data_IF_439810390305
#
_entry.id   IF_439810390305
#
_cell.length_a   1.000
_cell.length_b   1.000
_cell.length_c   1.000
_cell.angle_alpha   90.00
_cell.angle_beta   90.00
_cell.angle_gamma   90.00
#
_symmetry.space_group_name_H-M   'P 1'
#
loop_
_entity.id
_entity.type
_entity.pdbx_description
1 polymer ?
#
# COMPACT_ATOMS: atom_id res chain seq x y z
N UNK A 1 -1.94 -76.34 40.07
CA UNK A 1 -0.74 -76.10 39.81
C UNK A 1 -0.88 -75.07 38.25
N UNK A 2 -0.05 -73.98 38.38
CA UNK A 2 -0.11 -73.48 37.31
C UNK A 2 -0.89 -72.37 36.34
N UNK A 3 -1.01 -71.28 36.93
CA UNK A 3 -1.06 -70.04 36.42
C UNK A 3 -0.15 -69.85 35.12
N UNK A 4 -1.57 -68.90 34.29
CA UNK A 4 -1.10 -68.12 33.36
C UNK A 4 -2.22 -67.76 32.29
N UNK A 5 -3.09 -66.81 33.00
CA UNK A 5 -2.76 -65.15 32.28
C UNK A 5 -2.84 -65.44 30.83
N UNK A 6 -3.73 -64.32 30.32
CA UNK A 6 -4.47 -62.88 30.07
C UNK A 6 -4.93 -62.38 29.16
N UNK A 7 -6.20 -62.50 28.91
CA UNK A 7 -7.12 -61.17 28.61
C UNK A 7 -7.08 -60.89 27.10
N UNK A 8 -8.09 -60.27 26.86
CA UNK A 8 -8.28 -58.57 26.08
C UNK A 8 -8.20 -59.33 24.33
N UNK A 9 -9.05 -58.12 23.63
CA UNK A 9 -10.21 -57.45 23.28
C UNK A 9 -11.19 -58.00 21.93
N UNK A 10 -12.37 -57.46 22.58
CA UNK A 10 -13.53 -56.99 21.59
C UNK A 10 -12.79 -55.86 20.51
N UNK A 11 -13.18 -55.67 19.27
CA UNK A 11 -13.15 -54.26 18.93
C UNK A 11 -12.63 -54.03 17.43
N UNK A 12 -12.88 -54.78 16.22
CA UNK A 12 -12.67 -54.35 14.91
C UNK A 12 -14.16 -54.23 14.31
N UNK A 13 -13.99 -53.12 13.92
CA UNK A 13 -14.98 -52.45 12.96
C UNK A 13 -15.50 -50.99 13.22
N UNK A 14 -14.33 -50.38 13.11
CA UNK A 14 -14.54 -48.38 12.73
C UNK A 14 -13.27 -48.32 12.24
N UNK A 15 -12.96 -47.73 11.01
CA UNK A 15 -12.23 -47.10 10.04
C UNK A 15 -12.73 -47.18 8.86
N UNK A 16 -13.48 -46.72 8.54
CA UNK A 16 -13.80 -46.66 6.59
C UNK A 16 -14.47 -45.92 6.15
N UNK A 17 -14.13 -44.61 6.32
CA UNK A 17 -14.66 -43.31 5.71
C UNK A 17 -13.56 -42.03 6.15
N UNK A 18 -12.59 -41.93 5.60
CA UNK A 18 -11.69 -41.05 5.76
C UNK A 18 -10.41 -41.10 4.45
N UNK A 19 -11.03 -41.05 3.78
CA UNK A 19 -9.82 -41.45 2.28
C UNK A 19 -10.55 -41.15 0.63
N UNK A 20 -10.75 -40.20 0.87
CA UNK A 20 -11.31 -39.15 -0.35
C UNK A 20 -11.40 -37.46 -0.42
N UNK A 21 -10.10 -37.23 -0.17
CA UNK A 21 -10.01 -35.58 -0.08
C UNK A 21 -8.61 -35.55 -0.45
N UNK A 22 -7.43 -35.97 -0.82
CA UNK A 22 -6.47 -36.10 -0.64
C UNK A 22 -5.69 -36.02 -2.46
N UNK A 23 -6.47 -36.20 -3.26
CA UNK A 23 -6.38 -36.42 -4.55
C UNK A 23 -6.21 -35.18 -5.57
N UNK A 24 -6.75 -34.12 -5.30
CA UNK A 24 -6.89 -32.56 -6.08
C UNK A 24 -5.76 -31.64 -5.72
N UNK A 25 -4.75 -32.20 -4.98
CA UNK A 25 -3.43 -31.34 -4.39
C UNK A 25 -2.38 -32.29 -4.89
N UNK A 26 -2.28 -33.38 -5.09
CA UNK A 26 -0.95 -33.66 -5.70
C UNK A 26 -0.61 -33.09 -7.36
N UNK A 27 -1.26 -33.27 -7.78
CA UNK A 27 -1.35 -32.75 -9.08
C UNK A 27 -1.18 -30.82 -9.64
N UNK A 28 -1.18 -30.08 -8.37
CA UNK A 28 -1.00 -28.69 -8.56
C UNK A 28 0.56 -28.97 -7.76
N UNK A 29 0.93 -29.77 -6.93
CA UNK A 29 2.24 -29.31 -6.35
C UNK A 29 3.39 -30.49 -7.23
N UNK A 30 2.84 -31.34 -8.37
CA UNK A 30 4.02 -31.35 -8.99
C UNK A 30 4.21 -30.72 -10.01
N UNK A 31 3.44 -29.99 -10.47
CA UNK A 31 3.34 -29.02 -11.61
C UNK A 31 4.33 -27.80 -10.93
N UNK A 32 3.88 -27.62 -9.57
CA UNK A 32 4.56 -26.10 -8.92
C UNK A 32 6.48 -26.46 -8.85
N UNK A 33 6.28 -28.09 -8.43
CA UNK A 33 7.99 -28.63 -8.30
C UNK A 33 8.50 -28.97 -9.97
N UNK A 34 8.12 -28.63 -10.65
CA UNK A 34 8.31 -28.58 -12.61
C UNK A 34 8.88 -27.52 -13.05
N UNK A 35 7.70 -26.46 -12.70
CA UNK A 35 8.31 -25.15 -12.84
C UNK A 35 9.49 -24.56 -11.88
N UNK A 36 9.19 -24.57 -10.93
CA UNK A 36 10.60 -24.33 -10.25
C UNK A 36 11.89 -24.63 -10.55
N UNK A 37 12.05 -26.13 -10.95
CA UNK A 37 13.06 -26.42 -11.15
C UNK A 37 13.39 -25.79 -13.07
N UNK A 38 12.41 -25.52 -13.67
CA UNK A 38 12.51 -25.00 -14.70
C UNK A 38 13.25 -23.68 -14.55
N UNK A 39 13.37 -22.78 -14.28
CA UNK A 39 13.81 -21.57 -13.84
C UNK A 39 14.88 -21.72 -13.43
N UNK A 40 15.68 -22.53 -12.42
CA UNK A 40 16.95 -22.35 -12.25
C UNK A 40 18.08 -23.02 -13.80
N UNK A 41 17.27 -23.60 -14.59
CA UNK A 41 17.63 -24.02 -15.88
C UNK A 41 17.80 -23.19 -17.09
N UNK A 42 16.66 -21.82 -16.52
CA UNK A 42 16.57 -20.74 -17.70
C UNK A 42 18.14 -20.05 -17.71
N UNK A 43 18.42 -19.58 -18.93
CA UNK A 43 19.52 -18.74 -19.40
C UNK A 43 19.25 -17.15 -18.55
N UNK A 44 18.62 -16.96 -18.28
CA UNK A 44 17.68 -15.45 -17.71
C UNK A 44 18.25 -15.94 -16.09
N UNK A 45 18.00 -16.45 -15.78
CA UNK A 45 18.51 -17.29 -14.29
C UNK A 45 20.16 -17.45 -13.77
N UNK A 46 20.80 -17.76 -14.69
CA UNK A 46 22.49 -18.11 -14.24
C UNK A 46 23.11 -16.92 -13.83
N UNK A 47 23.54 -16.92 -12.93
CA UNK A 47 24.44 -16.09 -12.41
C UNK A 47 25.80 -16.04 -12.01
N UNK A 48 26.99 -15.23 -12.46
CA UNK A 48 28.28 -15.70 -12.07
C UNK A 48 28.23 -15.61 -10.96
N UNK A 49 29.73 -16.35 -10.58
CA UNK A 49 29.99 -16.22 -9.06
C UNK A 49 29.98 -14.75 -8.37
N UNK A 50 30.41 -13.49 -8.86
CA UNK A 50 30.50 -12.73 -7.98
C UNK A 50 28.25 -12.39 -7.25
N UNK A 51 27.36 -11.77 -8.32
CA UNK A 51 26.52 -12.05 -8.71
C UNK A 51 25.75 -13.31 -7.38
N UNK A 52 25.91 -14.42 -7.67
CA UNK A 52 25.60 -15.30 -6.21
C UNK A 52 26.20 -14.77 -5.07
N UNK A 53 27.36 -14.35 -4.70
CA UNK A 53 27.97 -14.04 -3.75
C UNK A 53 27.17 -12.56 -2.73
N UNK A 54 27.35 -11.96 -4.15
CA UNK A 54 26.56 -10.50 -3.66
C UNK A 54 24.70 -10.87 -3.46
N UNK A 55 23.85 -11.78 -3.89
CA UNK A 55 22.74 -11.64 -3.49
C UNK A 55 22.99 -12.76 -2.53
N UNK A 56 23.68 -13.49 -2.14
CA UNK A 56 23.68 -14.00 -0.93
C UNK A 56 24.30 -13.60 -0.03
N UNK A 57 24.70 -12.26 0.35
CA UNK A 57 24.89 -11.59 1.56
C UNK A 57 23.50 -10.44 1.19
N UNK A 58 22.87 -10.14 0.47
CA UNK A 58 22.31 -8.67 0.22
C UNK A 58 20.64 -8.95 0.47
N UNK A 59 20.38 -10.47 -0.16
CA UNK A 59 18.58 -11.12 -0.39
C UNK A 59 17.63 -10.98 0.88
N UNK A 60 18.26 -11.02 2.16
CA UNK A 60 17.64 -10.57 3.23
C UNK A 60 17.07 -9.12 3.40
N UNK A 61 18.12 -8.67 3.11
CA UNK A 61 17.45 -7.03 3.39
C UNK A 61 16.26 -6.26 2.13
N UNK A 62 16.89 -7.48 0.78
CA UNK A 62 15.81 -6.63 -0.13
C UNK A 62 14.41 -7.40 -0.04
N UNK A 63 14.60 -8.80 0.45
CA UNK A 63 13.55 -10.07 0.82
C UNK A 63 12.73 -8.73 2.03
N UNK A 64 13.17 -8.43 3.04
CA UNK A 64 12.21 -7.09 3.66
C UNK A 64 12.27 -6.39 3.11
N UNK A 65 12.54 -4.99 2.09
CA UNK A 65 12.29 -4.00 1.82
C UNK A 65 11.32 -4.35 0.82
N UNK A 66 11.28 -5.86 0.29
CA UNK A 66 10.07 -5.82 -1.16
C UNK A 66 8.78 -5.59 -0.19
N UNK A 67 9.00 -6.87 1.01
CA UNK A 67 7.95 -7.39 1.69
C UNK A 67 7.00 -5.92 2.37
N UNK A 68 8.11 -5.07 2.94
CA UNK A 68 7.05 -3.77 3.31
C UNK A 68 6.68 -2.98 2.22
N UNK A 69 7.23 -3.15 1.44
CA UNK A 69 6.51 -2.55 0.24
C UNK A 69 5.41 -2.79 -0.56
N UNK A 70 5.32 -3.90 -0.23
CA UNK A 70 4.02 -4.77 -0.84
C UNK A 70 3.04 -4.52 0.33
N UNK A 71 3.61 -4.33 1.34
CA UNK A 71 2.56 -4.32 2.61
C UNK A 71 1.97 -2.57 1.98
N UNK A 72 2.99 -1.54 2.10
CA UNK A 72 2.07 -0.22 2.06
C UNK A 72 1.55 -0.21 0.54
N UNK A 73 1.97 -1.24 -0.49
CA UNK A 73 0.59 -1.11 -0.81
C UNK A 73 -0.70 -1.51 -1.13
N UNK A 74 -0.92 -2.66 -0.17
CA UNK A 74 -2.03 -2.86 0.13
C UNK A 74 -2.95 -2.11 1.03
N UNK A 75 -2.31 -1.44 2.13
CA UNK A 75 -2.77 -0.21 2.29
C UNK A 75 -3.36 0.92 1.27
N UNK A 76 -2.30 1.08 0.47
CA UNK A 76 -3.10 2.39 -0.78
C UNK A 76 -4.06 1.15 -1.61
N UNK A 77 -3.44 0.55 -1.64
CA UNK A 77 -4.76 -0.56 -2.56
C UNK A 77 -6.44 -0.80 -2.27
N UNK A 78 -6.03 -0.32 -0.90
CA UNK A 78 -7.54 -0.76 0.43
C UNK A 78 -8.23 0.52 0.01
N UNK A 79 -7.42 1.58 0.13
CA UNK A 79 -7.83 2.97 0.19
C UNK A 79 -8.42 3.44 -1.09
N UNK A 80 -7.60 3.06 -2.17
CA UNK A 80 -7.69 3.78 -3.44
C UNK A 80 -7.77 2.80 -5.08
N UNK A 81 -8.08 1.64 -4.74
CA UNK A 81 -8.20 0.57 -5.28
C UNK A 81 -9.16 0.43 -6.59
N UNK A 82 -10.17 0.84 -6.25
CA UNK A 82 -11.64 1.18 -6.86
C UNK A 82 -11.42 1.87 -7.37
N UNK A 83 -10.65 3.08 -7.72
CA UNK A 83 -10.39 4.06 -8.17
C UNK A 83 -9.20 4.22 -9.29
N UNK A 84 -8.52 2.86 -9.13
CA UNK A 84 -7.47 2.35 -10.01
C UNK A 84 -7.44 1.51 -10.76
N UNK A 85 -8.04 1.19 -11.95
CA UNK A 85 -8.31 0.05 -12.39
C UNK A 85 -7.25 -0.84 -12.55
N UNK A 86 -7.59 -2.45 -12.48
CA UNK A 86 -6.88 -3.29 -12.10
C UNK A 86 -5.53 -3.28 -11.14
N UNK A 87 -5.84 -2.44 -9.90
CA UNK A 87 -4.89 -2.52 -9.02
C UNK A 87 -5.10 -3.40 -8.08
N UNK A 88 -6.05 -4.38 -7.80
CA UNK A 88 -6.36 -5.95 -7.15
C UNK A 88 -5.55 -6.86 -8.02
N UNK A 89 -6.24 -6.84 -8.60
CA UNK A 89 -5.23 -7.68 -10.01
C UNK A 89 -3.90 -7.68 -10.19
N UNK A 90 -3.27 -6.70 -10.12
CA UNK A 90 -1.69 -6.27 -10.18
C UNK A 90 -1.15 -6.75 -8.77
N UNK A 91 -1.93 -6.13 -7.73
CA UNK A 91 -1.70 -6.62 -6.14
C UNK A 91 -1.30 -7.93 -6.17
N UNK A 92 -2.31 -8.64 -6.48
CA UNK A 92 -2.32 -10.04 -6.30
C UNK A 92 -1.44 -10.70 -7.01
N UNK A 93 -0.84 -10.40 -8.49
CA UNK A 93 0.34 -10.84 -9.11
C UNK A 93 1.42 -10.51 -8.07
N UNK A 94 1.74 -9.21 -7.84
CA UNK A 94 3.01 -9.02 -7.02
C UNK A 94 3.08 -9.96 -5.89
N UNK A 95 2.26 -10.13 -5.30
CA UNK A 95 2.03 -11.09 -3.97
C UNK A 95 2.15 -12.55 -4.50
N UNK A 96 2.37 -12.81 -5.88
CA UNK A 96 2.42 -14.39 -6.41
C UNK A 96 4.14 -14.18 -6.73
N UNK A 97 4.08 -13.18 -7.38
CA UNK A 97 5.49 -13.09 -7.96
C UNK A 97 7.24 -13.33 -6.68
N UNK A 98 6.56 -12.09 -5.49
CA UNK A 98 6.84 -12.38 -4.58
C UNK A 98 7.23 -13.86 -3.69
N UNK A 99 6.19 -14.34 -3.53
CA UNK A 99 5.65 -16.26 -3.21
C UNK A 99 6.93 -16.77 -3.85
N UNK A 100 7.16 -16.69 -5.16
CA UNK A 100 7.52 -17.49 -6.58
C UNK A 100 9.31 -17.06 -5.90
N UNK A 101 9.76 -15.93 -5.60
CA UNK A 101 11.06 -15.22 -5.39
C UNK A 101 11.95 -16.08 -4.28
N UNK A 102 10.23 -16.35 -3.08
CA UNK A 102 10.77 -16.37 -1.96
C UNK A 102 11.58 -18.15 -1.96
N UNK A 103 10.60 -18.63 -2.46
CA UNK A 103 10.59 -20.20 -2.95
C UNK A 103 12.12 -20.31 -3.37
N UNK A 104 12.58 -19.71 -4.32
CA UNK A 104 14.17 -19.68 -4.92
C UNK A 104 14.75 -19.51 -3.63
N UNK A 105 14.60 -18.54 -2.93
CA UNK A 105 15.32 -17.47 -1.28
C UNK A 105 15.50 -18.75 -0.70
N UNK A 106 14.48 -19.38 0.05
CA UNK A 106 14.56 -20.54 1.09
C UNK A 106 15.72 -21.94 0.46
N UNK A 107 15.29 -21.61 -0.88
CA UNK A 107 16.15 -23.22 -1.53
C UNK A 107 17.26 -22.88 -1.75
N UNK A 108 18.13 -21.64 -1.14
CA UNK A 108 19.59 -21.04 -1.37
C UNK A 108 19.61 -20.77 -3.19
N UNK A 109 18.82 -20.54 -3.89
CA UNK A 109 18.90 -20.47 -5.32
C UNK A 109 18.95 -18.87 -5.18
N UNK A 110 19.96 -18.28 -4.67
CA UNK A 110 20.73 -16.90 -4.36
C UNK A 110 20.28 -15.85 -5.62
N UNK A 111 20.67 -16.04 -6.92
CA UNK A 111 20.78 -15.09 -8.12
C UNK A 111 19.42 -15.62 -8.79
N UNK A 112 18.43 -16.63 -8.78
CA UNK A 112 17.01 -17.24 -8.94
C UNK A 112 16.31 -15.77 -8.57
N UNK A 113 16.67 -16.20 -7.00
CA UNK A 113 15.87 -15.30 -6.34
C UNK A 113 15.91 -13.57 -6.36
N UNK A 114 17.48 -13.53 -6.35
CA UNK A 114 17.67 -12.02 -6.30
C UNK A 114 17.09 -11.15 -7.83
N UNK A 115 17.47 -12.05 -8.79
CA UNK A 115 16.63 -11.87 -10.07
C UNK A 115 14.96 -11.55 -10.28
N UNK A 116 14.17 -12.34 -9.55
CA UNK A 116 13.14 -12.60 -9.37
C UNK A 116 12.27 -11.65 -8.36
N UNK A 117 12.91 -11.08 -6.91
CA UNK A 117 13.22 -10.44 -6.22
C UNK A 117 13.05 -8.47 -6.91
N UNK A 118 13.64 -8.96 -8.29
CA UNK A 118 13.88 -7.74 -9.17
C UNK A 118 12.86 -7.11 -9.88
N UNK A 119 12.57 -8.52 -10.74
CA UNK A 119 11.11 -8.56 -11.03
C UNK A 119 10.05 -7.60 -10.69
N UNK A 120 9.94 -8.63 -9.23
CA UNK A 120 8.45 -8.19 -8.31
C UNK A 120 8.67 -6.50 -8.29
N UNK A 121 9.93 -6.07 -7.75
CA UNK A 121 10.32 -4.62 -7.13
C UNK A 121 9.79 -3.80 -8.93
N UNK A 122 10.10 -4.09 -10.19
CA UNK A 122 9.60 -3.44 -11.32
C UNK A 122 8.20 -3.81 -11.47
N UNK A 123 7.44 -4.63 -11.19
CA UNK A 123 5.58 -4.83 -10.70
C UNK A 123 5.26 -3.85 -9.98
N UNK A 124 5.91 -3.73 -9.12
CA UNK A 124 5.26 -2.95 -7.37
C UNK A 124 5.13 -1.36 -8.61
N UNK A 125 6.84 -1.18 -8.80
CA UNK A 125 6.78 0.53 -9.51
C UNK A 125 5.95 0.27 -10.32
N UNK A 126 5.50 -0.15 -11.35
CA UNK A 126 4.32 0.31 -12.43
C UNK A 126 3.02 0.22 -11.64
N UNK A 127 2.66 -0.06 -10.57
CA UNK A 127 1.59 -0.02 -9.91
C UNK A 127 1.44 0.95 -9.03
N UNK A 128 2.64 1.39 -8.18
CA UNK A 128 2.69 2.82 -7.90
C UNK A 128 3.06 4.29 -8.49
N UNK A 129 3.32 3.79 -10.03
CA UNK A 129 3.11 4.74 -10.64
C UNK A 129 1.03 5.22 -11.52
N UNK A 130 -0.06 3.58 -11.48
CA UNK A 130 -0.84 4.27 -11.85
C UNK A 130 -1.47 5.04 -10.26
N UNK A 131 -1.26 5.04 -8.97
CA UNK A 131 -1.49 5.56 -7.81
C UNK A 131 -0.88 6.74 -7.96
N UNK A 132 0.28 6.62 -7.94
CA UNK A 132 0.70 8.52 -8.34
C UNK A 132 -0.09 9.27 -9.24
N UNK A 133 -0.49 8.08 -10.23
CA UNK A 133 -1.36 9.78 -11.49
C UNK A 133 -2.70 9.98 -10.92
N UNK A 134 -3.14 9.07 -9.83
CA UNK A 134 -4.04 9.55 -9.10
C UNK A 134 -4.42 10.67 -7.97
N UNK A 135 -3.43 10.09 -7.11
CA UNK A 135 -2.77 11.09 -6.49
C UNK A 135 -2.60 12.50 -6.85
N UNK A 136 -2.05 12.72 -8.25
CA UNK A 136 -1.44 13.78 -8.62
C UNK A 136 -2.84 14.60 -8.95
N UNK A 137 -4.25 13.63 -10.06
CA UNK A 137 -5.26 14.39 -9.96
C UNK A 137 -5.82 14.68 -8.71
N UNK A 138 -6.10 14.04 -7.77
CA UNK A 138 -6.94 14.34 -6.34
C UNK A 138 -5.95 15.40 -5.81
N UNK A 139 -4.86 15.41 -5.55
CA UNK A 139 -3.60 16.73 -4.88
C UNK A 139 -4.24 17.65 -5.70
N UNK A 140 -3.98 17.99 -7.08
CA UNK A 140 -4.54 19.30 -7.87
C UNK A 140 -6.02 19.67 -7.28
N UNK A 141 -6.86 18.76 -7.65
CA UNK A 141 -7.94 19.15 -7.40
C UNK A 141 -8.46 20.01 -6.19
N UNK A 142 -7.74 18.99 -5.08
CA UNK A 142 -8.00 19.32 -3.62
C UNK A 142 -7.48 21.05 -3.61
N UNK A 143 -6.03 21.43 -4.03
CA UNK A 143 -5.25 22.71 -3.96
C UNK A 143 -6.15 23.78 -4.96
N UNK A 144 -6.60 23.17 -5.77
CA UNK A 144 -7.68 24.22 -6.21
C UNK A 144 -8.65 24.30 -5.64
N UNK A 145 -9.52 23.48 -5.09
CA UNK A 145 -10.88 24.13 -3.91
C UNK A 145 -9.75 24.94 -3.15
N UNK A 146 -9.19 24.67 -2.95
CA UNK A 146 -8.28 25.55 -1.32
C UNK A 146 -8.06 26.95 -1.83
N UNK A 147 -7.56 27.38 -3.30
CA UNK A 147 -7.55 28.48 -3.89
C UNK A 147 -8.46 29.30 -4.00
N UNK A 148 -9.59 28.76 -4.24
CA UNK A 148 -11.12 29.37 -4.90
C UNK A 148 -11.43 29.42 -3.72
N UNK A 149 -11.43 28.59 -2.05
CA UNK A 149 -11.72 29.10 -1.01
C UNK A 149 -11.11 30.08 -0.26
N UNK A 150 -9.69 30.19 -0.34
CA UNK A 150 -9.15 31.56 -0.20
C UNK A 150 -9.44 32.54 -0.85
N UNK A 151 -10.00 32.88 -2.61
CA UNK A 151 -10.18 33.93 -3.10
C UNK A 151 -11.28 34.47 -2.70
N UNK A 152 -12.49 33.17 -2.11
CA UNK A 152 -14.02 33.80 -1.72
C UNK A 152 -13.86 34.10 -0.19
N UNK A 153 -12.88 33.85 0.30
CA UNK A 153 -12.99 34.30 1.54
C UNK A 153 -12.21 35.93 1.67
N UNK A 154 -10.96 35.93 0.89
CA UNK A 154 -10.69 37.38 0.39
C UNK A 154 -11.97 38.30 -0.35
N UNK A 155 -12.42 37.97 -0.90
CA UNK A 155 -13.33 38.53 -1.65
C UNK A 155 -14.27 39.18 -0.64
N UNK A 156 -14.92 38.24 0.23
CA UNK A 156 -15.84 38.73 1.57
C UNK A 156 -15.59 39.61 2.33
N UNK A 157 -14.36 39.95 2.16
CA UNK A 157 -13.51 40.30 3.11
C UNK A 157 -13.76 42.13 2.97
N UNK A 158 -13.56 42.59 1.54
CA UNK A 158 -13.70 43.52 0.78
C UNK A 158 -15.26 44.36 1.16
N UNK A 159 -15.69 43.92 1.93
CA UNK A 159 -17.55 44.20 2.04
C UNK A 159 -17.31 44.57 3.43
N UNK A 160 -17.08 43.67 4.56
CA UNK A 160 -16.92 43.96 5.72
C UNK A 160 -16.28 44.63 6.72
N UNK A 161 -16.71 45.57 7.17
CA UNK A 161 -15.57 46.75 8.45
C UNK A 161 -15.06 46.28 9.37
N UNK A 162 -15.74 45.83 10.43
CA UNK A 162 -15.40 45.51 11.76
C UNK A 162 -14.05 44.43 12.28
N UNK A 163 -13.97 43.27 11.00
CA UNK A 163 -12.82 41.96 11.39
C UNK A 163 -11.85 41.85 10.20
N UNK A 164 -11.01 42.79 9.81
CA UNK A 164 -10.40 42.85 8.86
C UNK A 164 -9.16 42.48 9.04
N UNK A 165 -8.94 43.03 10.21
CA UNK A 165 -7.44 42.77 11.48
C UNK A 165 -7.00 41.03 11.19
N UNK A 166 -8.11 39.77 11.85
CA UNK A 166 -7.94 38.92 12.02
C UNK A 166 -8.02 37.89 10.64
N UNK A 167 -9.18 38.28 10.30
CA UNK A 167 -9.11 37.47 8.67
C UNK A 167 -7.63 38.03 8.07
N UNK A 168 -7.45 39.02 7.79
CA UNK A 168 -6.41 39.27 6.99
C UNK A 168 -5.11 38.30 7.27
N UNK A 169 -5.07 38.03 8.30
CA UNK A 169 -4.11 37.29 9.07
C UNK A 169 -4.13 35.49 8.85
N UNK A 170 -5.81 35.31 9.06
CA UNK A 170 -6.15 33.62 8.59
C UNK A 170 -5.98 33.28 6.85
N UNK A 171 -5.61 34.23 6.77
CA UNK A 171 -5.40 34.37 4.76
C UNK A 171 -4.39 34.27 4.61
N UNK A 172 -3.41 34.79 5.23
CA UNK A 172 -2.01 35.05 4.81
C UNK A 172 -1.51 33.86 5.80
N UNK A 173 -2.15 33.31 6.42
CA UNK A 173 -1.31 31.92 6.94
C UNK A 173 -1.72 30.96 5.85
N UNK A 174 -3.16 30.89 5.71
CA UNK A 174 -3.32 29.13 4.82
C UNK A 174 -2.74 29.38 3.23
N UNK A 175 -2.38 31.14 2.85
CA UNK A 175 -1.56 31.02 1.69
C UNK A 175 -0.51 30.59 1.76
N UNK A 176 0.10 30.92 2.70
CA UNK A 176 1.55 30.27 2.84
C UNK A 176 1.31 28.69 3.10
N UNK A 177 0.27 28.25 3.98
CA UNK A 177 -0.01 26.80 4.06
C UNK A 177 -0.07 26.15 2.33
N UNK A 178 -0.90 26.95 1.36
CA UNK A 178 -1.13 26.58 -0.09
C UNK A 178 0.40 26.56 -0.73
N UNK A 179 0.86 27.89 -0.60
CA UNK A 179 2.60 27.45 -1.12
C UNK A 179 3.32 26.74 -1.13
N UNK A 180 3.26 25.41 0.38
CA UNK A 180 3.63 24.78 1.27
C UNK A 180 3.75 23.27 0.23
N UNK A 181 2.20 23.46 0.52
CA UNK A 181 1.05 22.41 -0.02
C UNK A 181 1.73 22.27 -1.56
N UNK A 182 1.59 23.12 -2.57
CA UNK A 182 1.91 23.34 -4.08
C UNK A 182 3.68 22.75 -4.12
N UNK A 183 4.38 23.68 -3.24
CA UNK A 183 5.78 22.94 -3.09
C UNK A 183 5.95 21.10 -3.24
N UNK A 184 5.41 20.70 -2.21
CA UNK A 184 5.20 18.98 -2.05
C UNK A 184 4.66 18.86 -3.08
N UNK A 185 3.98 18.57 -3.81
CA UNK A 185 3.17 18.56 -5.41
C UNK A 185 4.05 18.62 -5.88
N UNK A 186 5.02 19.53 -6.55
CA UNK A 186 6.10 20.00 -7.43
C UNK A 186 7.08 18.29 -6.95
N UNK A 187 7.54 18.65 -5.89
CA UNK A 187 8.56 17.58 -5.07
C UNK A 187 7.81 16.04 -5.40
N UNK A 188 6.80 15.53 -5.36
CA UNK A 188 6.01 14.76 -6.04
C UNK A 188 5.89 14.58 -7.43
N UNK A 189 6.05 15.41 -8.29
CA UNK A 189 6.56 15.43 -9.87
C UNK A 189 7.56 14.71 -10.01
N UNK A 190 8.60 15.47 -9.44
CA UNK A 190 10.05 15.40 -9.87
C UNK A 190 9.92 14.00 -9.47
N UNK A 191 9.90 13.30 -8.12
CA UNK A 191 10.15 11.85 -7.60
C UNK A 191 9.53 10.84 -8.50
N UNK A 192 8.45 11.21 -9.27
CA UNK A 192 7.59 10.44 -10.82
C UNK A 192 8.68 10.55 -11.84
N UNK A 193 9.37 12.04 -12.11
CA UNK A 193 9.94 11.88 -13.17
C UNK A 193 11.25 10.96 -13.25
N UNK A 194 11.58 11.03 -11.92
CA UNK A 194 12.91 9.95 -11.65
C UNK A 194 12.51 8.86 -11.21
N UNK A 195 11.12 8.26 -11.84
CA UNK A 195 11.01 6.62 -11.30
C UNK A 195 10.45 6.10 -9.83
N UNK A 196 10.87 7.06 -8.93
CA UNK A 196 10.74 6.97 -7.62
C UNK A 196 9.23 7.18 -7.04
N UNK A 197 8.02 6.29 -7.54
CA UNK A 197 6.57 6.76 -7.29
C UNK A 197 6.10 6.49 -6.25
N UNK A 198 7.07 5.43 -5.17
CA UNK A 198 6.68 5.28 -3.96
C UNK A 198 7.02 6.72 -3.03
N UNK A 199 8.42 7.30 -3.27
CA UNK A 199 8.47 8.63 -2.76
C UNK A 199 7.77 9.86 -2.74
N UNK A 200 6.75 10.11 -4.22
CA UNK A 200 5.94 10.94 -4.62
C UNK A 200 4.70 10.73 -3.80
N UNK A 201 4.15 9.45 -3.45
CA UNK A 201 3.13 9.06 -2.91
C UNK A 201 3.28 9.99 -1.44
N UNK A 202 4.29 9.91 -0.67
CA UNK A 202 4.83 10.61 0.64
C UNK A 202 4.49 12.24 0.12
N UNK A 203 5.57 12.47 -0.82
CA UNK A 203 4.87 14.10 -0.77
C UNK A 203 3.44 14.83 -1.41
N UNK A 204 3.14 13.42 -1.78
CA UNK A 204 1.37 13.99 -2.48
C UNK A 204 0.44 13.85 -1.39
N UNK A 205 0.68 13.14 -0.11
CA UNK A 205 0.12 12.50 1.19
C UNK A 205 0.42 14.09 2.15
N UNK A 206 1.79 14.61 2.03
CA UNK A 206 1.91 15.75 3.13
C UNK A 206 1.40 17.28 2.04
N UNK A 207 1.19 17.38 0.74
CA UNK A 207 0.16 18.49 0.36
C UNK A 207 -0.93 18.13 0.49
N UNK A 208 -1.75 16.99 0.82
CA UNK A 208 -3.06 16.84 1.03
C UNK A 208 -3.43 17.19 2.58
N UNK A 209 -2.23 16.64 3.17
CA UNK A 209 -2.45 17.35 4.61
C UNK A 209 -2.69 19.01 4.89
N UNK A 210 -2.31 19.81 3.75
CA UNK A 210 -1.93 20.75 4.30
C UNK A 210 -3.32 21.22 3.69
N UNK A 211 -4.06 21.26 2.22
CA UNK A 211 -4.50 21.08 1.70
C UNK A 211 -6.22 21.02 2.43
N UNK A 212 -6.46 19.86 3.10
CA UNK A 212 -7.34 19.50 4.03
C UNK A 212 -7.63 20.38 5.25
N UNK A 213 -6.44 20.42 5.80
CA UNK A 213 -6.42 21.93 7.12
C UNK A 213 -6.73 22.52 6.69
N UNK A 214 -6.24 23.54 5.35
CA UNK A 214 -7.00 25.17 5.19
C UNK A 214 -8.40 24.98 4.68
N UNK A 215 -9.35 23.86 3.87
CA UNK A 215 -10.43 23.91 3.61
C UNK A 215 -11.01 23.92 5.07
N UNK A 216 -10.33 22.93 6.11
CA UNK A 216 -10.89 22.73 7.26
C UNK A 216 -10.97 24.25 8.23
N UNK A 217 -10.12 25.18 7.91
CA UNK A 217 -9.65 26.39 8.98
C UNK A 217 -10.72 27.05 7.93
N UNK A 218 -10.72 27.29 6.74
CA UNK A 218 -11.34 28.68 6.47
C UNK A 218 -12.95 28.51 6.10
N UNK A 219 -13.31 27.60 6.38
CA UNK A 219 -14.92 27.27 6.40
C UNK A 219 -15.29 26.84 7.80
N UNK A 220 -16.78 27.52 8.11
CA UNK A 220 -17.74 27.22 9.20
C UNK A 220 -17.32 26.03 9.75
N UNK A 221 -17.39 25.91 10.87
CA UNK A 221 -17.51 24.64 11.58
C UNK A 221 -18.37 23.37 11.15
N UNK A 222 -19.69 23.53 10.15
CA UNK A 222 -20.31 22.45 10.10
C UNK A 222 -19.93 22.10 8.92
N UNK A 223 -19.61 22.51 8.33
CA UNK A 223 -18.90 22.86 6.72
C UNK A 223 -16.98 22.14 6.50
N UNK A 224 -16.70 22.64 7.75
CA UNK A 224 -15.50 22.06 8.26
C UNK A 224 -15.65 20.48 8.22
N UNK A 225 -16.73 20.37 9.32
CA UNK A 225 -16.91 18.73 9.44
C UNK A 225 -17.10 17.66 8.10
N UNK A 226 -17.53 18.92 7.62
CA UNK A 226 -17.93 18.22 5.65
C UNK A 226 -16.98 18.06 4.69
N UNK A 227 -15.81 18.90 5.39
CA UNK A 227 -14.54 18.55 4.61
C UNK A 227 -13.96 16.90 5.20
N UNK A 228 -13.97 17.17 6.13
CA UNK A 228 -13.27 16.15 7.12
C UNK A 228 -13.75 14.79 6.75
N UNK A 229 -15.00 14.88 6.62
CA UNK A 229 -15.86 13.72 5.53
C UNK A 229 -15.79 13.17 4.16
N UNK A 230 -15.58 14.50 3.81
CA UNK A 230 -15.07 14.44 1.99
C UNK A 230 -13.80 13.99 1.79
N UNK A 231 -13.09 14.01 2.89
CA UNK A 231 -11.63 13.27 2.79
C UNK A 231 -11.20 12.37 3.88
N UNK A 232 -12.03 11.98 4.25
CA UNK A 232 -11.57 10.77 5.72
C UNK A 232 -10.97 9.43 4.82
N UNK A 233 -10.86 9.15 3.70
CA UNK A 233 -9.47 8.35 3.04
C UNK A 233 -8.34 8.89 3.26
N UNK A 234 -8.37 10.10 2.36
CA UNK A 234 -6.96 10.57 2.56
C UNK A 234 -6.39 10.89 3.64
N UNK A 235 -6.82 11.45 5.00
CA UNK A 235 -6.34 11.44 6.39
C UNK A 235 -6.00 10.41 6.72
N UNK A 236 -7.12 9.10 6.42
CA UNK A 236 -6.58 8.08 7.12
C UNK A 236 -4.82 7.31 5.89
N UNK A 237 -4.83 7.81 4.55
CA UNK A 237 -4.13 7.48 3.74
C UNK A 237 -2.29 8.04 3.56
N UNK A 238 -2.93 9.34 4.64
CA UNK A 238 -2.00 10.26 4.94
C UNK A 238 -1.32 9.84 6.14
N UNK A 239 -1.96 9.46 6.93
CA UNK A 239 -0.85 8.50 8.06
C UNK A 239 -0.60 7.07 7.84
N UNK A 240 -0.92 6.47 6.72
CA UNK A 240 -0.17 5.55 6.04
C UNK A 240 -1.09 4.59 6.67
N UNK A 241 -2.78 4.49 7.33
CA UNK A 241 -3.68 3.66 7.59
C UNK A 241 -4.73 2.87 6.39
N UNK A 242 -5.16 2.35 6.32
CA UNK A 242 -6.37 1.60 5.90
C UNK A 242 -7.55 2.34 6.47
N UNK A 243 -8.30 3.10 5.29
CA UNK A 243 -10.22 3.86 6.05
C UNK A 243 -10.67 2.66 6.28
N UNK A 244 -11.23 2.74 7.63
CA UNK A 244 -11.95 1.25 7.84
C UNK A 244 -13.65 2.42 8.59
N UNK A 245 -14.69 2.24 8.31
CA UNK A 245 -15.73 2.91 9.19
C UNK A 245 -16.26 2.64 10.82
N UNK A 246 -15.41 1.46 10.95
CA UNK A 246 -15.42 1.59 12.85
C UNK A 246 -14.33 2.18 13.71
N UNK A 247 -13.49 2.33 12.70
CA UNK A 247 -12.68 3.38 13.52
C UNK A 247 -12.92 5.21 14.27
N UNK A 248 -14.16 5.44 13.12
CA UNK A 248 -14.85 6.94 13.66
C UNK A 248 -15.88 6.66 14.38
N UNK A 249 -16.12 5.62 14.88
CA UNK A 249 -17.18 5.35 15.83
C UNK A 249 -16.80 5.18 17.39
N UNK A 250 -15.77 5.29 17.09
CA UNK A 250 -14.99 4.86 18.37
C UNK A 250 -14.85 6.74 19.40
N UNK A 251 -14.25 6.95 18.55
CA UNK A 251 -14.39 8.49 18.88
C UNK A 251 -15.23 9.60 19.43
N UNK A 252 -16.18 9.49 18.20
CA UNK A 252 -17.19 10.08 18.72
C UNK A 252 -18.11 9.21 19.89
N UNK A 253 -17.67 8.59 20.78
CA UNK A 253 -17.89 8.19 22.24
C UNK A 253 -17.61 8.12 23.11
N UNK A 254 -16.06 8.76 22.98
CA UNK A 254 -15.47 9.72 24.09
C UNK A 254 -15.60 10.75 23.93
N UNK A 255 -16.49 11.43 24.02
CA UNK A 255 -16.54 13.04 24.62
C UNK A 255 -18.58 12.63 24.74
#
# INVERSE_FOLDING_TARGET
MSFKSFRISILVLFFAAFSISAQSSASKDEDKGIELASATNDPKYQGDYLEEFRYARTLDSIKEKVKNDIHALVTVTKNFGSNVQGSNEDLNSIWKQYNDALHYYYRRQYVVAGRKMRETTESMDKLYNKFSDHYNKRTDQLLGECADTIVSVEQTQNGSVPSYSARSREISTNHHKLQIAYYQMIQADRMRKDSRYKDSLMHFRIAKEYGISILSKLKPEEESKNVREKYKIDLSDNRNLVYSESSDNKESQKK
#
